data_IF_333223395158
#
_entry.id   IF_333223395158
#
_cell.length_a   1.000
_cell.length_b   1.000
_cell.length_c   1.000
_cell.angle_alpha   90.00
_cell.angle_beta   90.00
_cell.angle_gamma   90.00
#
_symmetry.space_group_name_H-M   'P 1'
#
loop_
_entity.id
_entity.type
_entity.pdbx_description
1 polymer ?
#
# COMPACT_ATOMS: atom_id res chain seq x y z
N UNK A 1 -74.71 -16.33 35.94
CA UNK A 1 -73.51 -16.84 36.03
C UNK A 1 -72.85 -16.36 34.75
N UNK A 2 -72.27 -14.87 34.54
CA UNK A 2 -71.98 -15.17 33.46
C UNK A 2 -70.32 -13.98 33.40
N UNK A 3 -70.06 -13.99 34.12
CA UNK A 3 -68.80 -13.03 35.02
C UNK A 3 -67.37 -13.55 35.09
N UNK A 4 -67.23 -15.12 34.58
CA UNK A 4 -66.14 -15.87 34.71
C UNK A 4 -65.16 -15.85 33.47
N UNK A 5 -66.30 -15.77 32.46
CA UNK A 5 -64.99 -16.26 31.32
C UNK A 5 -64.40 -14.78 30.69
N UNK A 6 -65.00 -13.90 30.96
CA UNK A 6 -64.21 -12.29 30.56
C UNK A 6 -62.88 -12.53 30.95
N UNK A 7 -63.00 -12.82 32.31
CA UNK A 7 -62.06 -12.67 33.51
C UNK A 7 -60.79 -13.24 33.00
N UNK A 8 -60.80 -14.35 32.56
CA UNK A 8 -59.47 -15.15 31.85
C UNK A 8 -58.91 -14.77 30.73
N UNK A 9 -59.67 -14.18 29.77
CA UNK A 9 -59.09 -14.04 28.62
C UNK A 9 -58.50 -12.79 28.50
N UNK A 10 -58.22 -11.80 29.03
CA UNK A 10 -57.61 -10.63 29.38
C UNK A 10 -56.29 -11.49 29.70
N UNK A 11 -56.12 -12.02 30.81
CA UNK A 11 -54.53 -12.59 31.01
C UNK A 11 -54.21 -13.28 30.01
N UNK A 12 -54.88 -14.34 30.03
CA UNK A 12 -54.49 -15.34 28.36
C UNK A 12 -53.57 -14.49 27.29
N UNK A 13 -54.57 -13.19 26.58
CA UNK A 13 -54.36 -12.08 25.48
C UNK A 13 -53.05 -11.38 25.87
N UNK A 14 -52.99 -11.43 27.45
CA UNK A 14 -51.79 -10.32 27.88
C UNK A 14 -50.37 -11.51 27.64
N UNK A 15 -50.39 -12.62 27.92
CA UNK A 15 -49.05 -13.20 28.04
C UNK A 15 -49.10 -14.00 26.40
N UNK A 16 -50.17 -13.71 25.55
CA UNK A 16 -50.33 -14.27 24.34
C UNK A 16 -49.54 -12.79 23.48
N UNK A 17 -49.89 -11.54 23.95
CA UNK A 17 -49.20 -10.58 23.28
C UNK A 17 -47.84 -10.43 24.40
N UNK A 18 -47.34 -10.30 24.61
CA UNK A 18 -45.97 -10.25 25.63
C UNK A 18 -45.04 -11.30 24.86
N UNK A 19 -45.46 -12.44 24.76
CA UNK A 19 -44.75 -13.53 24.03
C UNK A 19 -44.47 -12.60 22.61
N UNK A 20 -45.34 -12.72 21.61
CA UNK A 20 -45.03 -12.21 20.33
C UNK A 20 -44.09 -10.35 20.32
N UNK A 21 -44.18 -10.05 21.63
CA UNK A 21 -43.74 -8.56 22.29
C UNK A 21 -41.94 -8.86 22.17
N UNK A 22 -41.90 -10.28 22.88
CA UNK A 22 -40.51 -10.73 23.31
C UNK A 22 -39.82 -11.40 21.91
N UNK A 23 -40.84 -11.92 21.07
CA UNK A 23 -40.06 -12.14 19.74
C UNK A 23 -39.82 -11.23 18.87
N UNK A 24 -40.85 -10.00 18.62
CA UNK A 24 -40.75 -9.20 17.76
C UNK A 24 -39.00 -8.25 18.53
N UNK A 25 -39.13 -7.86 19.50
CA UNK A 25 -37.60 -7.37 20.52
C UNK A 25 -36.55 -8.14 19.88
N UNK A 26 -36.32 -10.02 20.24
CA UNK A 26 -35.34 -10.41 19.75
C UNK A 26 -34.90 -9.96 18.04
N UNK A 27 -35.93 -10.13 17.52
CA UNK A 27 -35.62 -9.72 15.88
C UNK A 27 -34.57 -8.35 15.77
N UNK A 28 -35.51 -7.55 16.29
CA UNK A 28 -35.27 -6.09 16.43
C UNK A 28 -34.09 -6.16 16.64
N UNK A 29 -33.57 -6.63 18.09
CA UNK A 29 -32.24 -6.44 18.94
C UNK A 29 -31.28 -7.20 17.69
N UNK A 30 -31.77 -8.52 16.98
CA UNK A 30 -30.63 -9.14 16.37
C UNK A 30 -30.71 -8.25 15.30
N UNK A 31 -31.20 -7.80 14.14
CA UNK A 31 -31.73 -6.49 13.50
C UNK A 31 -30.28 -6.01 13.36
N UNK A 32 -30.46 -5.26 14.67
CA UNK A 32 -29.81 -4.06 15.32
C UNK A 32 -27.98 -4.26 15.28
N UNK A 33 -28.31 -5.47 16.02
CA UNK A 33 -26.58 -6.10 16.28
C UNK A 33 -26.02 -5.89 14.75
N UNK A 34 -26.54 -7.48 14.46
CA UNK A 34 -25.95 -7.19 13.08
C UNK A 34 -25.69 -6.52 12.00
N UNK A 35 -26.77 -5.42 12.14
CA UNK A 35 -26.11 -3.78 10.87
C UNK A 35 -25.15 -3.41 11.76
N UNK A 36 -24.73 -3.26 12.88
CA UNK A 36 -23.86 -2.40 13.67
C UNK A 36 -22.23 -3.03 13.17
N UNK A 37 -22.58 -4.34 13.60
CA UNK A 37 -21.41 -5.78 13.39
C UNK A 37 -20.86 -5.52 11.77
N UNK A 38 -21.97 -5.21 10.99
CA UNK A 38 -21.42 -5.07 9.63
C UNK A 38 -21.15 -3.79 9.43
N UNK A 39 -21.73 -3.04 9.86
CA UNK A 39 -20.67 -1.80 9.79
C UNK A 39 -19.31 -1.51 10.24
N UNK A 40 -18.89 -2.06 11.72
CA UNK A 40 -17.84 -2.09 12.27
C UNK A 40 -16.85 -2.83 11.19
N UNK A 41 -17.47 -4.03 10.78
CA UNK A 41 -16.43 -5.18 9.62
C UNK A 41 -15.96 -4.32 8.75
N UNK A 42 -17.02 -4.27 7.79
CA UNK A 42 -16.56 -2.73 6.92
C UNK A 42 -15.55 -1.79 7.00
N UNK A 43 -15.61 -0.99 8.06
CA UNK A 43 -15.06 -0.25 8.37
C UNK A 43 -13.48 -0.62 8.83
N UNK A 44 -13.55 -1.37 9.71
CA UNK A 44 -12.23 -2.18 9.94
C UNK A 44 -11.46 -2.80 8.84
N UNK A 45 -12.36 -3.40 7.89
CA UNK A 45 -11.78 -3.70 6.54
C UNK A 45 -10.96 -2.56 5.87
N UNK A 46 -11.92 -1.44 5.38
CA UNK A 46 -11.40 -0.03 5.42
C UNK A 46 -10.17 0.56 5.42
N UNK A 47 -10.26 0.02 6.62
CA UNK A 47 -8.54 0.74 7.57
C UNK A 47 -7.59 -0.37 7.14
N UNK A 48 -7.71 -1.71 7.24
CA UNK A 48 -6.61 -2.55 6.75
C UNK A 48 -6.50 -2.57 5.42
N UNK A 49 -7.37 -2.15 4.83
CA UNK A 49 -6.84 -1.66 3.08
C UNK A 49 -5.96 -0.73 2.69
N UNK A 50 -6.27 0.44 3.87
CA UNK A 50 -5.48 1.89 3.90
C UNK A 50 -4.15 1.40 4.21
N UNK A 51 -4.18 0.60 5.47
CA UNK A 51 -2.62 0.51 5.97
C UNK A 51 -1.91 0.15 4.66
N UNK A 52 -2.28 -1.71 4.29
CA UNK A 52 -2.06 -2.30 3.63
C UNK A 52 -1.17 -1.31 2.06
N UNK A 53 -1.70 -0.57 1.57
CA UNK A 53 -1.29 0.92 1.03
C UNK A 53 -0.52 1.30 1.14
N UNK A 54 -0.56 1.93 2.02
CA UNK A 54 0.64 2.60 2.79
C UNK A 54 1.92 2.07 2.73
N UNK A 55 1.85 0.76 3.87
CA UNK A 55 2.85 0.11 3.80
C UNK A 55 3.63 -0.18 2.10
N UNK A 56 2.93 -0.81 0.91
CA UNK A 56 3.09 -0.77 0.19
C UNK A 56 3.64 0.51 -0.85
N UNK A 57 3.47 1.51 -0.47
CA UNK A 57 3.73 2.66 -0.61
C UNK A 57 5.54 3.43 -0.35
N UNK A 58 5.46 2.89 1.48
CA UNK A 58 6.84 3.22 2.22
C UNK A 58 7.93 1.53 1.57
N UNK A 59 7.34 0.83 0.84
CA UNK A 59 7.91 -0.39 1.04
C UNK A 59 8.71 0.16 -0.89
N UNK A 60 8.11 0.51 -1.41
CA UNK A 60 8.01 0.98 -3.17
C UNK A 60 9.33 2.06 -2.67
N UNK A 61 9.36 2.93 -2.00
CA UNK A 61 10.09 4.28 -2.11
C UNK A 61 11.74 4.02 -1.19
N UNK A 62 11.53 3.23 -0.12
CA UNK A 62 12.60 2.50 0.15
C UNK A 62 13.30 1.41 -0.71
N UNK A 63 12.49 0.55 -1.23
CA UNK A 63 12.92 0.02 -2.43
C UNK A 63 14.16 1.04 -3.17
N UNK A 64 13.92 1.88 -3.80
CA UNK A 64 13.92 2.67 -4.93
C UNK A 64 15.74 3.30 -4.12
N UNK A 65 15.37 3.53 -2.87
CA UNK A 65 16.57 3.79 -2.17
C UNK A 65 17.65 3.00 -1.86
N UNK A 66 16.97 1.76 -2.18
CA UNK A 66 17.80 0.40 -1.83
C UNK A 66 18.75 0.22 -3.00
N UNK A 67 17.90 0.21 -4.15
CA UNK A 67 18.63 -0.16 -5.53
C UNK A 67 19.62 0.86 -5.76
N UNK A 68 19.30 2.72 -5.60
CA UNK A 68 20.22 3.49 -5.48
C UNK A 68 21.82 3.38 -4.93
N UNK A 69 21.34 2.98 -3.54
CA UNK A 69 22.44 2.00 -2.70
C UNK A 69 23.78 1.21 -3.63
N UNK A 70 22.76 0.01 -3.56
CA UNK A 70 22.70 -1.01 -4.47
C UNK A 70 24.34 -0.75 -5.21
N UNK A 71 23.61 -0.09 -6.25
CA UNK A 71 23.98 0.61 -7.43
C UNK A 71 25.44 1.61 -7.06
N UNK A 72 25.05 2.20 -6.15
CA UNK A 72 26.57 2.75 -5.87
C UNK A 72 27.63 1.92 -5.33
N UNK A 73 27.11 1.17 -4.39
CA UNK A 73 28.37 0.39 -3.90
C UNK A 73 28.84 -0.95 -4.55
N UNK A 74 28.20 -1.43 -5.95
CA UNK A 74 28.36 -2.23 -7.19
C UNK A 74 28.37 -3.66 -6.63
N UNK A 75 27.37 -4.24 -6.07
CA UNK A 75 26.93 -5.30 -5.32
C UNK A 75 26.37 -5.88 -6.00
N UNK A 76 26.11 -6.89 -6.79
CA UNK A 76 24.97 -7.98 -7.27
C UNK A 76 24.13 -8.32 -6.42
N UNK A 77 23.04 -7.53 -5.83
CA UNK A 77 21.64 -8.41 -5.29
C UNK A 77 21.08 -8.94 -6.28
N UNK A 78 21.01 -10.44 -6.12
CA UNK A 78 19.64 -11.57 -7.30
C UNK A 78 18.66 -11.40 -6.78
N UNK A 79 17.94 -11.26 -5.73
CA UNK A 79 16.67 -10.88 -5.64
C UNK A 79 15.64 -9.41 -5.63
N UNK A 80 16.75 -8.48 -6.12
CA UNK A 80 16.44 -6.52 -6.48
C UNK A 80 15.22 -6.82 -7.55
N UNK A 81 15.84 -8.01 -8.84
CA UNK A 81 14.74 -7.56 -9.43
C UNK A 81 13.72 -8.37 -9.24
N UNK A 82 13.43 -9.41 -8.91
CA UNK A 82 12.13 -9.92 -8.20
C UNK A 82 11.49 -8.75 -7.52
N UNK A 83 11.80 -8.87 -6.12
CA UNK A 83 11.77 -7.83 -5.39
C UNK A 83 10.98 -6.53 -5.94
N UNK A 84 11.29 -5.72 -6.69
CA UNK A 84 10.78 -4.48 -7.43
C UNK A 84 9.68 -4.61 -8.36
N UNK A 85 9.76 -6.59 -9.36
CA UNK A 85 8.76 -6.45 -9.96
C UNK A 85 7.84 -6.83 -9.58
N UNK A 86 7.66 -7.61 -8.31
CA UNK A 86 6.57 -7.24 -7.32
C UNK A 86 5.41 -6.38 -6.77
N UNK A 87 6.99 -5.20 -6.69
CA UNK A 87 6.15 -3.92 -5.91
C UNK A 87 5.61 -3.37 -7.11
N UNK A 88 6.25 -3.38 -8.47
CA UNK A 88 5.98 -2.85 -9.13
C UNK A 88 4.29 -3.15 -10.23
N UNK A 89 4.28 -4.80 -9.97
CA UNK A 89 2.94 -4.80 -10.15
C UNK A 89 1.89 -4.53 -9.40
N UNK A 90 2.46 -4.57 -7.95
CA UNK A 90 1.01 -4.18 -7.02
C UNK A 90 0.74 -2.72 -6.97
N UNK A 91 1.91 -1.97 -7.08
CA UNK A 91 1.32 -0.49 -7.58
C UNK A 91 0.48 -0.57 -8.56
N UNK A 92 1.16 -1.68 -9.81
CA UNK A 92 0.12 -0.80 -10.86
C UNK A 92 -1.45 -1.14 -10.65
N UNK A 93 -1.51 -2.22 -9.73
CA UNK A 93 -3.39 -3.07 -9.50
C UNK A 93 -3.69 -1.62 -8.44
N UNK A 94 -2.80 -1.20 -7.19
CA UNK A 94 -3.53 -0.67 -6.28
C UNK A 94 -3.32 0.80 -6.50
N UNK A 95 -2.24 1.00 -6.83
CA UNK A 95 -2.03 2.70 -6.73
C UNK A 95 -2.68 3.65 -8.02
N UNK A 96 -2.93 4.82 -7.58
CA UNK A 96 -3.65 5.42 -9.09
C UNK A 96 -2.95 5.64 -10.32
N UNK A 97 -3.75 5.81 -11.62
CA UNK A 97 -2.39 6.09 -12.92
C UNK A 97 -1.51 7.23 -12.49
N UNK A 98 -1.54 8.28 -11.57
CA UNK A 98 -0.56 9.50 -11.18
C UNK A 98 0.90 8.46 -11.23
N UNK A 99 0.27 7.80 -9.81
CA UNK A 99 1.54 6.55 -9.47
C UNK A 99 2.11 6.46 -9.92
N UNK A 100 1.71 5.41 -11.38
CA UNK A 100 1.82 4.86 -12.12
C UNK A 100 2.67 5.46 -13.01
N UNK A 101 2.26 6.59 -13.67
CA UNK A 101 3.39 6.95 -14.53
C UNK A 101 4.40 7.82 -14.06
N UNK A 102 3.83 7.78 -12.64
CA UNK A 102 5.52 8.93 -12.02
C UNK A 102 6.31 7.51 -11.32
N UNK A 103 5.69 6.45 -11.62
CA UNK A 103 6.87 5.21 -11.13
C UNK A 103 7.53 4.66 -12.50
N UNK A 104 6.99 4.88 -13.56
CA UNK A 104 7.62 4.87 -14.85
C UNK A 104 8.98 5.98 -15.26
N UNK A 105 8.19 7.33 -15.15
CA UNK A 105 9.41 8.13 -15.19
C UNK A 105 10.42 7.43 -14.75
N UNK A 106 10.40 7.49 -13.27
CA UNK A 106 11.20 7.19 -12.16
C UNK A 106 12.23 5.87 -12.61
N UNK A 107 11.47 4.59 -13.73
CA UNK A 107 12.22 3.61 -13.98
C UNK A 107 13.02 3.62 -14.96
N UNK A 108 12.71 4.08 -16.12
CA UNK A 108 13.61 5.28 -17.30
C UNK A 108 14.56 5.67 -16.76
N UNK A 109 14.75 6.85 -15.93
CA UNK A 109 15.69 7.49 -15.49
C UNK A 109 16.61 6.73 -14.47
N UNK A 110 16.01 5.86 -13.83
CA UNK A 110 17.04 5.15 -12.74
C UNK A 110 17.46 4.19 -13.46
N UNK A 111 17.04 3.90 -14.38
CA UNK A 111 17.78 2.69 -15.61
C UNK A 111 18.92 3.37 -16.18
N UNK A 112 18.45 4.49 -16.81
CA UNK A 112 19.74 5.67 -17.50
C UNK A 112 20.79 5.97 -16.39
N UNK A 113 20.57 6.06 -15.41
CA UNK A 113 21.72 6.42 -14.31
C UNK A 113 22.36 5.46 -14.05
N UNK A 114 21.43 4.26 -13.64
CA UNK A 114 22.26 2.94 -13.21
C UNK A 114 23.40 2.31 -14.23
N UNK A 115 22.95 2.76 -15.99
CA UNK A 115 24.08 2.32 -16.52
C UNK A 115 25.07 2.96 -16.72
N UNK A 116 24.97 3.90 -16.91
CA UNK A 116 26.38 5.39 -17.08
C UNK A 116 26.78 5.10 -15.44
N UNK A 117 26.20 4.65 -14.62
CA UNK A 117 26.79 4.80 -13.47
C UNK A 117 27.97 3.30 -13.08
N UNK A 118 27.20 2.18 -13.78
CA UNK A 118 27.91 1.09 -13.90
C UNK A 118 28.83 1.03 -15.25
N UNK A 119 28.87 1.58 -15.84
CA UNK A 119 29.72 1.96 -16.87
C UNK A 119 31.05 2.54 -16.59
N UNK A 120 30.85 3.56 -15.72
CA UNK A 120 32.00 4.36 -15.27
C UNK A 120 32.47 3.59 -14.17
N UNK A 121 32.25 3.35 -13.20
CA UNK A 121 32.88 1.85 -12.23
C UNK A 121 34.44 1.44 -12.91
N UNK A 122 35.10 1.30 -12.24
CA UNK A 122 36.12 0.69 -12.48
C UNK A 122 36.05 -0.89 -12.88
N UNK A 123 36.38 -1.41 -13.43
CA UNK A 123 36.07 -2.95 -14.17
C UNK A 123 37.01 -3.91 -13.15
N UNK A 124 36.35 -4.79 -12.88
CA UNK A 124 37.31 -5.98 -12.10
C UNK A 124 38.15 -6.69 -12.99
N UNK A 125 39.71 -6.77 -13.15
CA UNK A 125 40.39 -7.61 -13.87
C UNK A 125 40.60 -8.79 -13.11
N UNK A 126 40.19 -9.74 -13.42
CA UNK A 126 40.51 -11.32 -12.53
C UNK A 126 39.72 -11.77 -11.40
N UNK A 127 39.90 -13.09 -10.82
CA UNK A 127 39.63 -13.51 -9.94
C UNK A 127 40.50 -12.99 -8.43
N UNK A 128 41.52 -12.41 -8.60
CA UNK A 128 42.11 -12.31 -7.82
C UNK A 128 41.39 -10.91 -7.17
N UNK A 129 41.90 -10.83 -5.93
CA UNK A 129 41.42 -9.61 -4.59
C UNK A 129 42.26 -8.69 -5.01
N UNK A 130 43.31 -8.29 -5.91
CA UNK A 130 44.32 -7.00 -6.42
C UNK A 130 43.09 -5.82 -7.37
N UNK A 131 42.47 -4.80 -6.90
CA UNK A 131 41.76 -4.25 -8.21
C UNK A 131 42.96 -3.64 -8.92
N UNK A 132 43.04 -4.44 -10.27
CA UNK A 132 44.19 -3.43 -10.85
C UNK A 132 42.83 -2.30 -11.70
N UNK A 133 43.11 -1.05 -11.22
CA UNK A 133 41.96 -0.37 -11.32
C UNK A 133 42.21 0.26 -13.11
N UNK A 134 42.10 -0.01 -14.10
CA UNK A 134 41.56 0.18 -15.61
C UNK A 134 41.51 1.90 -15.27
N UNK A 135 41.31 2.85 -15.94
CA UNK A 135 41.63 4.19 -15.71
C UNK A 135 40.32 3.97 -15.86
N UNK A 136 39.05 4.88 -14.90
CA UNK A 136 38.02 5.21 -14.45
C UNK A 136 37.35 5.98 -16.08
N UNK A 137 36.36 5.50 -16.47
CA UNK A 137 35.57 6.51 -17.52
C UNK A 137 35.03 7.77 -17.03
N UNK A 138 35.79 8.86 -17.19
CA UNK A 138 35.38 9.75 -16.67
C UNK A 138 33.84 10.47 -17.23
N UNK A 139 34.11 10.30 -18.35
CA UNK A 139 32.49 10.62 -19.22
C UNK A 139 31.15 9.58 -18.68
N UNK A 140 31.37 8.88 -18.57
CA UNK A 140 30.24 7.86 -18.34
C UNK A 140 29.56 8.55 -16.52
N UNK A 141 30.71 8.80 -15.75
CA UNK A 141 30.69 9.00 -13.94
C UNK A 141 30.03 10.53 -14.06
N UNK A 142 30.81 11.20 -15.56
CA UNK A 142 30.23 12.40 -15.75
C UNK A 142 28.51 12.59 -15.75
N UNK A 143 28.21 11.63 -16.88
CA UNK A 143 27.18 11.78 -17.29
C UNK A 143 25.90 11.51 -16.16
N UNK A 144 26.36 9.89 -15.18
CA UNK A 144 26.14 10.15 -14.14
C UNK A 144 25.42 11.08 -13.24
N UNK A 145 26.44 11.92 -12.96
CA UNK A 145 25.96 12.81 -11.90
C UNK A 145 25.04 14.12 -12.53
N UNK A 146 24.80 14.20 -13.89
CA UNK A 146 24.29 14.66 -14.21
C UNK A 146 22.93 14.45 -14.23
N UNK A 147 22.58 13.11 -14.22
CA UNK A 147 21.32 12.37 -14.26
C UNK A 147 20.75 12.34 -12.77
N UNK A 148 21.77 12.24 -11.80
CA UNK A 148 21.49 11.74 -10.52
C UNK A 148 20.39 12.90 -9.70
N UNK A 149 20.60 13.88 -9.91
CA UNK A 149 19.90 15.03 -8.98
C UNK A 149 18.20 15.50 -9.93
N UNK A 150 18.14 15.12 -10.77
CA UNK A 150 16.62 14.78 -11.63
C UNK A 150 16.18 13.35 -10.87
N UNK A 151 16.73 12.42 -11.07
CA UNK A 151 16.19 10.68 -10.45
C UNK A 151 15.74 11.64 -9.26
N UNK A 152 16.91 11.81 -8.31
CA UNK A 152 16.38 12.27 -6.65
C UNK A 152 15.03 13.07 -7.01
N UNK A 153 15.22 14.05 -7.28
CA UNK A 153 13.74 14.99 -7.77
C UNK A 153 12.09 14.30 -7.63
N UNK A 154 12.57 13.31 -9.15
CA UNK A 154 11.38 12.98 -9.50
C UNK A 154 10.87 11.36 -7.94
N UNK A 155 11.99 10.87 -7.50
CA UNK A 155 11.37 10.15 -6.19
C UNK A 155 10.97 10.82 -5.03
N UNK A 156 11.37 12.27 -4.59
CA UNK A 156 11.27 13.40 -4.25
C UNK A 156 9.60 13.66 -4.24
N UNK A 157 9.12 13.80 -5.35
CA UNK A 157 7.59 13.90 -6.32
C UNK A 157 6.55 13.08 -6.19
N UNK A 158 7.27 11.80 -6.35
CA UNK A 158 6.73 10.40 -6.11
C UNK A 158 6.12 10.37 -5.11
N UNK A 159 7.02 10.60 -3.87
CA UNK A 159 6.32 10.71 -2.41
C UNK A 159 5.36 11.73 -2.04
N UNK A 160 5.25 12.98 -2.55
CA UNK A 160 4.56 13.66 -2.78
C UNK A 160 3.17 13.25 -3.12
N UNK A 161 3.11 13.00 -4.45
CA UNK A 161 2.06 12.05 -5.05
C UNK A 161 1.13 11.47 -3.89
N UNK A 162 2.41 10.21 -3.48
CA UNK A 162 1.70 9.26 -2.49
C UNK A 162 0.56 9.95 -1.47
N UNK A 163 1.76 11.25 -0.63
CA UNK A 163 1.21 11.36 0.18
C UNK A 163 -0.60 12.15 0.36
N UNK A 164 -0.57 13.05 -0.91
CA UNK A 164 -1.71 13.46 -1.28
C UNK A 164 -3.03 12.20 -1.34
N UNK A 165 -2.55 11.64 -2.20
CA UNK A 165 -3.29 10.12 -2.46
C UNK A 165 -3.49 9.22 -0.86
N UNK A 166 -2.54 9.57 -0.59
CA UNK A 166 -2.43 8.74 1.46
C UNK A 166 -3.68 9.83 1.73
N UNK A 167 -3.75 11.01 2.31
CA UNK A 167 -4.41 12.34 2.93
C UNK A 167 -5.81 12.51 2.25
N UNK A 168 -6.28 11.79 0.66
CA UNK A 168 -7.14 11.90 0.22
C UNK A 168 -7.95 10.79 0.93
N UNK A 169 -7.37 9.19 0.70
CA UNK A 169 -8.09 8.63 1.14
C UNK A 169 -8.76 8.42 2.50
N UNK A 170 -7.67 8.86 3.73
CA UNK A 170 -7.47 8.83 4.47
C UNK A 170 -8.85 10.10 4.98
N UNK A 171 -9.13 11.08 4.32
CA UNK A 171 -10.25 11.60 4.23
C UNK A 171 -11.45 10.84 4.28
N UNK A 172 -11.59 9.82 3.01
CA UNK A 172 -12.68 9.53 2.82
C UNK A 172 -12.96 7.86 3.63
N UNK A 173 -12.36 8.09 4.54
CA UNK A 173 -12.44 7.08 5.79
C UNK A 173 -12.75 7.08 6.85
N UNK A 174 -13.14 8.73 6.91
CA UNK A 174 -13.71 10.13 8.21
C UNK A 174 -14.70 10.10 8.24
N UNK A 175 -15.09 10.27 6.77
CA UNK A 175 -16.66 9.98 6.18
C UNK A 175 -17.83 9.07 6.50
#
# INVERSE_FOLDING_TARGET
MENAESSNIIPLLTVFISGIFGLIVAIVTWKLANHRENRRFKYEQKISDFKEKKELYVTLLASLDKIIRITEIGENYPNLHENMSLISAQIRIFGSENINNKLFEISETLFEWSSEYKQGLPKKLGETNFRMVSTMDTGHMEKAKIIYPTLRKQINELAKVIEDELHQTKKDLIK
#
